data_IF_753417088954
#
_entry.id   IF_753417088954
#
_cell.length_a   1.000
_cell.length_b   1.000
_cell.length_c   1.000
_cell.angle_alpha   90.00
_cell.angle_beta   90.00
_cell.angle_gamma   90.00
#
_symmetry.space_group_name_H-M   'P 1'
#
loop_
_entity.id
_entity.type
_entity.pdbx_description
1 polymer ?
#
# COMPACT_ATOMS: atom_id res chain seq x y z
N UNK A 1 1.47 6.42 -4.35
CA UNK A 1 -0.10 6.05 -4.52
C UNK A 1 -1.28 6.44 -3.60
N UNK A 2 -2.35 5.76 -4.38
CA UNK A 2 -3.53 6.12 -4.06
C UNK A 2 -4.61 4.92 -3.48
N UNK A 3 -5.77 4.98 -2.87
CA UNK A 3 -6.56 4.19 -2.40
C UNK A 3 -7.82 4.48 -2.78
N UNK A 4 -8.74 3.64 -2.43
CA UNK A 4 -10.48 3.79 -2.50
C UNK A 4 -10.76 2.97 -1.56
N UNK A 5 -11.78 3.53 -0.81
CA UNK A 5 -12.50 3.08 0.22
C UNK A 5 -13.86 2.39 0.16
N UNK A 6 -13.96 1.20 -0.19
CA UNK A 6 -15.16 0.27 -1.22
C UNK A 6 -15.47 -1.12 -0.71
N UNK A 7 -16.73 -1.41 -0.62
CA UNK A 7 -16.83 -2.88 -0.78
C UNK A 7 -16.17 -3.25 -2.75
N UNK A 8 -15.82 -4.29 -2.60
CA UNK A 8 -15.72 -5.07 -3.74
C UNK A 8 -16.84 -4.63 -4.89
N UNK A 9 -17.83 -5.49 -4.40
CA UNK A 9 -18.93 -5.54 -4.83
C UNK A 9 -19.88 -4.36 -5.14
N UNK A 10 -19.70 -3.23 -4.55
CA UNK A 10 -19.67 -1.63 -4.99
C UNK A 10 -18.90 -0.77 -5.26
N UNK A 11 -17.50 -1.43 -5.65
CA UNK A 11 -17.17 -0.11 -6.31
C UNK A 11 -17.00 0.13 -7.59
N UNK A 12 -16.96 1.20 -8.04
CA UNK A 12 -16.98 1.19 -9.48
C UNK A 12 -15.76 1.05 -10.01
N UNK A 13 -16.04 0.32 -11.69
CA UNK A 13 -14.79 -0.35 -11.98
C UNK A 13 -13.68 0.56 -12.49
N UNK A 14 -13.60 1.76 -12.80
CA UNK A 14 -13.15 3.38 -12.86
C UNK A 14 -12.41 3.46 -11.38
N UNK A 15 -12.78 3.44 -10.42
CA UNK A 15 -11.96 3.15 -9.08
C UNK A 15 -11.01 2.34 -9.19
N UNK A 16 -10.91 1.37 -9.46
CA UNK A 16 -10.31 -0.34 -9.57
C UNK A 16 -9.07 0.42 -10.61
N UNK A 17 -9.83 0.65 -11.31
CA UNK A 17 -8.72 0.92 -12.66
C UNK A 17 -7.53 1.67 -12.63
N UNK A 18 -8.67 3.28 -12.03
CA UNK A 18 -6.96 4.01 -11.70
C UNK A 18 -6.38 3.98 -10.06
N UNK A 19 -6.62 3.14 -9.41
CA UNK A 19 -6.06 2.33 -8.47
C UNK A 19 -4.54 1.54 -9.47
N UNK A 20 -4.90 0.80 -10.08
CA UNK A 20 -4.05 -0.20 -10.78
C UNK A 20 -3.35 0.93 -11.25
N UNK A 21 -3.65 1.57 -12.49
CA UNK A 21 -3.08 2.54 -13.23
C UNK A 21 -2.23 3.75 -12.39
N UNK A 22 -2.19 4.11 -11.29
CA UNK A 22 -1.59 5.08 -10.33
C UNK A 22 -0.40 3.76 -9.57
N UNK A 23 -0.92 2.81 -8.93
CA UNK A 23 -0.22 1.98 -7.78
C UNK A 23 0.95 0.36 -8.63
N UNK A 24 0.19 0.14 -9.65
CA UNK A 24 0.85 -0.88 -10.60
C UNK A 24 1.85 -0.05 -11.98
N UNK A 25 0.90 -0.27 -12.62
CA UNK A 25 1.02 0.70 -14.20
C UNK A 25 2.35 1.93 -14.14
N UNK A 26 2.03 2.62 -12.91
CA UNK A 26 2.75 3.48 -12.62
C UNK A 26 4.33 3.37 -11.85
N UNK A 27 4.47 2.47 -11.56
CA UNK A 27 5.46 1.46 -11.06
C UNK A 27 5.96 0.61 -12.04
N UNK A 28 5.34 0.00 -12.90
CA UNK A 28 5.75 -0.47 -14.47
C UNK A 28 6.79 0.30 -15.59
N UNK A 29 5.73 1.20 -15.81
CA UNK A 29 6.34 2.42 -16.29
C UNK A 29 7.69 3.33 -15.69
N UNK A 30 7.60 3.30 -14.76
CA UNK A 30 8.68 3.48 -14.49
C UNK A 30 10.51 3.01 -14.74
N UNK A 31 9.85 1.55 -14.08
CA UNK A 31 10.76 0.24 -14.16
C UNK A 31 11.39 0.44 -15.54
N UNK A 32 10.15 0.54 -16.45
CA UNK A 32 10.11 0.07 -17.85
C UNK A 32 11.13 1.18 -18.53
N UNK A 33 11.21 2.49 -18.00
CA UNK A 33 12.24 3.53 -18.58
C UNK A 33 13.45 3.45 -17.79
N UNK A 34 13.49 3.12 -16.65
CA UNK A 34 14.79 3.53 -15.79
C UNK A 34 15.69 2.25 -16.03
N UNK A 35 15.25 0.89 -16.05
CA UNK A 35 15.93 -0.57 -16.11
C UNK A 35 17.01 -0.39 -17.30
N UNK A 36 16.86 -0.08 -18.51
CA UNK A 36 18.18 0.09 -19.31
C UNK A 36 19.50 0.75 -18.48
N UNK A 37 19.32 2.31 -17.79
CA UNK A 37 19.85 2.58 -17.12
C UNK A 37 20.77 2.19 -16.18
N UNK A 38 19.55 1.63 -15.52
CA UNK A 38 20.36 0.94 -14.06
C UNK A 38 21.03 -0.09 -14.49
N UNK A 39 20.36 -0.75 -15.63
CA UNK A 39 21.91 -2.52 -16.10
C UNK A 39 22.65 -1.65 -16.17
N UNK A 40 23.10 -0.74 -16.89
CA UNK A 40 23.97 -0.01 -17.69
C UNK A 40 24.96 0.31 -16.15
N UNK A 41 24.79 1.04 -14.94
CA UNK A 41 25.15 1.32 -14.08
C UNK A 41 25.39 0.77 -12.40
N UNK A 42 25.00 -0.84 -12.89
CA UNK A 42 24.66 -1.94 -12.04
C UNK A 42 24.17 -1.50 -11.06
N UNK A 43 23.52 -0.48 -11.05
CA UNK A 43 22.41 0.33 -10.14
C UNK A 43 21.56 -0.70 -8.70
N UNK A 44 20.67 -0.02 -8.34
CA UNK A 44 19.63 -0.57 -7.62
C UNK A 44 18.14 -0.01 -7.77
N UNK A 45 17.22 -0.80 -7.80
CA UNK A 45 15.96 -0.66 -7.84
C UNK A 45 15.21 -0.52 -6.22
N UNK A 46 14.46 -0.06 -5.66
CA UNK A 46 13.58 0.00 -4.78
C UNK A 46 12.15 0.53 -4.99
N UNK A 47 11.40 -0.71 -5.12
CA UNK A 47 9.69 -0.39 -5.38
C UNK A 47 8.92 -0.70 -3.74
N UNK A 48 7.96 0.36 -3.83
CA UNK A 48 7.56 0.98 -2.46
C UNK A 48 5.97 0.11 -2.57
N UNK A 49 5.73 -0.81 -2.00
CA UNK A 49 4.53 -2.26 -1.97
C UNK A 49 4.07 -1.33 -0.44
N UNK A 50 2.99 -2.26 0.47
CA UNK A 50 2.57 -1.88 1.38
C UNK A 50 2.84 -3.26 2.48
N UNK A 51 2.44 -2.84 4.00
CA UNK A 51 1.78 -4.27 5.00
C UNK A 51 0.26 -4.55 4.27
N UNK A 52 -0.36 -3.85 2.97
CA UNK A 52 -1.70 -4.14 2.39
C UNK A 52 -1.16 -5.45 1.35
N UNK A 53 0.52 -5.66 1.12
CA UNK A 53 0.30 -6.91 0.04
C UNK A 53 0.74 -7.76 0.87
N UNK A 54 0.74 -8.19 1.96
CA UNK A 54 1.08 -8.67 2.58
C UNK A 54 0.09 -9.91 3.91
N UNK A 55 -1.30 -8.87 4.24
CA UNK A 55 -2.14 -9.23 4.66
C UNK A 55 -3.43 -8.17 4.08
N UNK A 56 -4.76 -8.90 3.90
CA UNK A 56 -5.80 -8.14 2.96
C UNK A 56 -7.20 -7.91 3.72
N UNK A 57 -7.36 -6.72 4.13
CA UNK A 57 -8.42 -6.47 5.19
C UNK A 57 -9.84 -5.67 4.02
N UNK A 58 -11.17 -5.97 4.63
CA UNK A 58 -12.17 -5.42 3.72
C UNK A 58 -11.72 -3.92 3.61
N UNK A 59 -12.67 -3.69 2.14
CA UNK A 59 -12.99 -2.06 1.77
C UNK A 59 -11.58 -1.07 1.35
N UNK A 60 -10.63 -1.86 1.08
CA UNK A 60 -9.06 -1.58 0.38
C UNK A 60 -9.15 -2.85 -0.64
N UNK A 61 -9.43 -3.10 -1.26
CA UNK A 61 -9.35 -4.65 -1.93
C UNK A 61 -8.23 -4.13 -3.32
N UNK A 62 -8.48 -3.06 -4.55
CA UNK A 62 -7.98 -2.51 -5.00
C UNK A 62 -6.63 -1.88 -4.90
N UNK A 63 -6.97 -1.57 -3.46
CA UNK A 63 -5.33 -1.18 -3.11
C UNK A 63 -4.09 -2.41 -2.78
N UNK A 64 -4.61 -3.29 -2.13
CA UNK A 64 -4.30 -4.78 -1.47
C UNK A 64 -3.77 -5.33 -3.00
N UNK A 65 -4.57 -5.28 -3.85
CA UNK A 65 -4.31 -6.08 -5.31
C UNK A 65 -3.09 -5.02 -5.70
N UNK A 66 -3.27 -3.89 -6.18
CA UNK A 66 -2.13 -3.19 -6.41
C UNK A 66 -0.95 -3.62 -5.84
N UNK A 67 -0.91 -3.47 -4.90
CA UNK A 67 0.38 -3.50 -3.49
C UNK A 67 0.81 -4.93 -3.78
N UNK A 68 0.47 -5.81 -3.76
CA UNK A 68 0.08 -7.33 -4.07
C UNK A 68 1.31 -7.33 -5.57
N UNK A 69 0.53 -6.75 -6.56
CA UNK A 69 1.13 -6.87 -7.55
C UNK A 69 2.54 -6.50 -7.79
N UNK A 70 2.69 -5.56 -7.16
CA UNK A 70 4.14 -4.41 -7.00
C UNK A 70 5.26 -5.83 -6.57
N UNK A 71 4.64 -6.20 -5.58
CA UNK A 71 5.05 -7.00 -4.26
C UNK A 71 5.96 -8.43 -5.70
N UNK A 72 5.06 -9.19 -6.62
CA UNK A 72 5.12 -9.81 -7.57
C UNK A 72 6.30 -9.24 -8.65
N UNK A 73 5.67 -7.75 -8.84
CA UNK A 73 6.79 -7.57 -9.95
C UNK A 73 8.02 -7.53 -9.38
N UNK A 74 8.24 -7.08 -8.34
CA UNK A 74 9.36 -6.90 -7.66
C UNK A 74 10.39 -8.22 -7.66
N UNK A 75 9.79 -9.18 -7.02
CA UNK A 75 10.29 -10.60 -7.13
C UNK A 75 10.95 -10.92 -7.82
N UNK A 76 10.03 -11.04 -9.24
CA UNK A 76 10.32 -11.46 -10.72
C UNK A 76 11.39 -10.68 -11.27
N UNK A 77 11.32 -9.67 -10.58
CA UNK A 77 12.58 -8.50 -11.42
C UNK A 77 13.99 -8.68 -10.85
N UNK A 78 13.82 -9.09 -9.32
CA UNK A 78 15.13 -9.68 -8.74
C UNK A 78 15.41 -10.84 -9.32
N UNK A 79 15.11 -11.98 -9.47
CA UNK A 79 15.58 -13.02 -9.67
C UNK A 79 15.96 -12.65 -11.20
N UNK A 80 15.43 -12.20 -12.23
CA UNK A 80 15.44 -11.92 -13.46
C UNK A 80 16.89 -11.36 -13.76
N UNK A 81 16.88 -10.34 -12.69
CA UNK A 81 18.75 -9.38 -12.81
C UNK A 81 19.94 -9.81 -11.93
N UNK A 82 19.52 -11.01 -11.17
CA UNK A 82 20.18 -11.52 -9.93
C UNK A 82 22.21 -11.40 -10.81
N UNK A 83 22.10 -12.11 -11.97
CA UNK A 83 23.27 -12.31 -12.85
C UNK A 83 23.73 -10.68 -13.71
N UNK A 84 23.13 -9.98 -13.61
CA UNK A 84 23.53 -8.70 -14.05
C UNK A 84 23.96 -7.42 -13.48
N UNK A 85 24.24 -7.62 -11.58
CA UNK A 85 24.79 -7.15 -10.99
C UNK A 85 24.08 -6.12 -10.38
N UNK A 86 22.49 -6.12 -10.89
CA UNK A 86 21.55 -4.91 -9.89
C UNK A 86 20.52 -5.33 -9.20
N UNK A 87 21.19 -4.87 -7.98
CA UNK A 87 20.16 -5.20 -6.78
C UNK A 87 18.80 -4.55 -7.08
N UNK A 88 17.73 -4.95 -6.30
CA UNK A 88 16.23 -4.94 -6.40
C UNK A 88 15.77 -5.19 -5.19
N UNK A 89 15.16 -4.72 -4.01
CA UNK A 89 14.25 -4.41 -3.20
C UNK A 89 13.06 -4.26 -3.63
N UNK A 90 11.85 -4.46 -2.08
CA UNK A 90 10.74 -4.03 -2.31
C UNK A 90 10.14 -3.35 -0.55
N UNK A 91 9.79 -2.03 -0.61
CA UNK A 91 9.78 -1.96 0.88
C UNK A 91 8.42 -2.08 1.22
N UNK A 92 8.18 -2.94 2.96
CA UNK A 92 6.86 -2.94 3.36
C UNK A 92 6.49 -1.51 4.17
N UNK A 93 5.59 -0.77 4.15
CA UNK A 93 5.03 0.26 5.16
C UNK A 93 3.73 -0.37 6.00
N UNK A 94 3.96 -0.13 7.14
CA UNK A 94 2.50 -0.50 7.62
C UNK A 94 1.99 1.78 7.76
N UNK A 95 1.20 1.82 8.77
CA UNK A 95 0.56 2.93 8.46
C UNK A 95 1.62 4.38 8.88
N UNK A 96 2.00 5.15 8.36
CA UNK A 96 3.69 6.18 7.88
C UNK A 96 2.92 7.55 8.37
N UNK A 97 3.40 8.42 9.29
CA UNK A 97 2.92 9.62 9.24
C UNK A 97 2.71 10.45 7.84
N UNK A 98 1.93 10.41 7.36
CA UNK A 98 1.89 10.69 5.81
C UNK A 98 0.59 11.81 5.52
N UNK A 99 0.34 13.00 5.02
CA UNK A 99 -0.98 12.80 4.22
C UNK A 99 -1.78 12.19 3.59
N UNK A 100 -1.21 11.19 3.12
CA UNK A 100 -2.08 10.10 2.60
C UNK A 100 -2.72 9.29 4.12
N UNK A 101 -2.08 9.12 5.16
CA UNK A 101 -2.92 8.70 6.03
C UNK A 101 -3.09 9.48 7.10
N UNK A 102 -2.82 10.19 7.57
CA UNK A 102 -3.02 11.55 8.72
C UNK A 102 -3.61 12.66 7.78
N UNK A 103 -3.47 13.77 6.31
CA UNK A 103 -3.45 14.41 6.05
C UNK A 103 -5.12 14.47 5.09
N UNK A 104 -5.56 13.21 5.70
CA UNK A 104 -7.60 13.03 5.37
C UNK A 104 -8.06 12.89 6.74
N UNK A 105 -9.71 13.28 7.10
CA UNK A 105 -10.49 12.63 7.55
C UNK A 105 -10.56 10.95 7.03
N UNK A 106 -10.38 9.99 7.88
CA UNK A 106 -10.35 9.05 8.07
C UNK A 106 -11.84 7.98 7.40
N UNK A 107 -12.26 7.43 6.42
CA UNK A 107 -13.57 7.55 6.13
C UNK A 107 -13.78 6.79 7.12
N UNK A 108 -14.95 7.33 7.44
CA UNK A 108 -16.62 6.73 8.99
C UNK A 108 -16.74 4.93 9.06
N UNK A 109 -15.84 4.10 7.64
CA UNK A 109 -16.68 2.79 7.62
C UNK A 109 -15.06 2.32 7.89
N UNK A 110 -13.92 2.97 7.34
CA UNK A 110 -12.53 2.21 7.84
C UNK A 110 -12.42 2.39 9.16
N UNK A 111 -12.62 3.51 9.43
CA UNK A 111 -13.03 3.34 11.16
C UNK A 111 -13.51 2.55 12.11
N UNK A 112 -14.28 2.10 11.74
CA UNK A 112 -14.78 0.69 11.83
C UNK A 112 -14.27 -0.27 12.05
N UNK A 113 -13.36 -0.40 10.93
CA UNK A 113 -12.57 -1.59 10.84
C UNK A 113 -11.35 -1.46 12.09
N UNK A 114 -10.71 -0.36 11.50
CA UNK A 114 -9.79 -0.05 12.34
C UNK A 114 -9.59 -0.06 13.71
N UNK A 115 -11.01 -0.17 14.49
CA UNK A 115 -11.21 -0.91 15.85
C UNK A 115 -10.92 -2.24 16.09
N UNK A 116 -11.30 -2.70 15.04
CA UNK A 116 -10.85 -4.50 15.54
C UNK A 116 -9.35 -4.82 15.09
N UNK A 117 -8.82 -4.30 14.62
CA UNK A 117 -6.97 -4.15 14.31
C UNK A 117 -6.03 -3.65 15.72
N UNK A 118 -5.25 -4.62 16.36
CA UNK A 118 -4.43 -4.44 17.24
C UNK A 118 -3.80 -2.58 17.42
N UNK A 119 -3.92 -2.38 18.64
CA UNK A 119 -3.16 -1.04 18.56
C UNK A 119 -2.26 -0.33 18.05
N UNK A 120 -1.40 -1.30 18.22
CA UNK A 120 0.34 -0.81 17.48
C UNK A 120 0.27 -0.90 16.23
N UNK A 121 -0.31 -1.75 15.47
CA UNK A 121 -0.54 -1.53 14.30
C UNK A 121 -1.59 -0.49 13.47
N UNK A 122 -2.25 0.29 14.23
CA UNK A 122 -3.06 1.65 13.69
C UNK A 122 -2.32 2.50 13.98
N UNK A 123 -1.39 2.92 15.15
CA UNK A 123 -0.34 3.96 15.68
C UNK A 123 0.05 4.00 14.13
N UNK A 124 0.62 5.41 13.52
CA UNK A 124 1.14 5.86 12.75
C UNK A 124 2.89 5.67 13.06
N UNK A 125 3.73 5.08 12.21
CA UNK A 125 5.25 5.39 12.57
C UNK A 125 5.78 6.69 12.27
N UNK A 126 6.62 7.32 12.98
CA UNK A 126 7.17 8.54 12.16
C UNK A 126 7.47 8.76 11.22
N UNK A 127 7.34 9.32 10.22
CA UNK A 127 8.24 9.26 8.69
C UNK A 127 9.85 9.03 8.40
N UNK A 128 10.56 9.90 9.55
CA UNK A 128 11.72 9.66 9.61
C UNK A 128 12.05 8.05 9.99
N UNK A 129 11.53 7.37 10.76
CA UNK A 129 11.18 5.54 10.34
C UNK A 129 11.58 4.62 9.16
N UNK A 130 10.77 5.52 8.60
CA UNK A 130 10.49 5.11 6.89
C UNK A 130 11.63 5.42 5.65
N UNK A 131 12.01 6.73 6.42
CA UNK A 131 13.71 7.55 5.92
C UNK A 131 14.59 6.69 5.75
N UNK A 132 14.62 6.26 7.08
CA UNK A 132 15.80 5.99 7.38
C UNK A 132 16.49 4.11 7.20
N UNK A 133 14.90 3.29 7.43
CA UNK A 133 14.91 1.91 6.49
C UNK A 133 15.44 2.53 4.66
N UNK A 134 14.87 3.49 4.42
CA UNK A 134 14.76 3.19 2.61
C UNK A 134 16.00 3.71 2.95
N UNK A 135 17.44 5.31 3.20
CA UNK A 135 18.35 5.01 3.10
C UNK A 135 19.75 3.41 3.51
N UNK A 136 18.97 3.02 4.66
CA UNK A 136 19.90 1.92 4.81
C UNK A 136 19.83 0.94 3.76
N UNK A 137 18.50 0.49 3.38
CA UNK A 137 18.09 -0.42 2.57
C UNK A 137 18.68 -0.11 0.62
N UNK A 138 18.97 1.49 0.89
CA UNK A 138 19.20 1.57 -0.30
C UNK A 138 20.93 1.26 -0.30
N UNK A 139 21.79 1.73 0.66
CA UNK A 139 22.97 1.47 0.98
C UNK A 139 23.84 0.52 1.21
N UNK A 140 22.79 -0.58 1.53
CA UNK A 140 23.03 -2.49 1.53
C UNK A 140 22.56 -2.74 0.53
N UNK A 141 21.97 -2.23 -0.49
CA UNK A 141 21.20 -2.95 -1.78
C UNK A 141 20.39 -4.13 -1.08
N UNK A 142 19.16 -3.83 0.06
CA UNK A 142 18.40 -4.78 0.71
C UNK A 142 17.37 -5.30 -0.11
N UNK A 143 16.84 -6.62 -0.11
CA UNK A 143 16.24 -6.90 -0.96
C UNK A 143 14.71 -6.98 0.12
N UNK A 144 14.79 -6.68 0.55
CA UNK A 144 13.59 -6.46 1.64
C UNK A 144 13.89 -5.40 3.05
N UNK A 145 12.70 -4.23 2.94
CA UNK A 145 12.75 -3.40 4.00
C UNK A 145 11.48 -3.07 4.38
N UNK A 146 11.28 -2.33 5.58
CA UNK A 146 9.91 -2.55 6.42
C UNK A 146 10.45 -1.23 7.38
N UNK A 147 9.32 -0.63 7.69
CA UNK A 147 8.91 -0.06 9.09
C UNK A 147 7.34 0.06 9.17
N UNK A 148 6.82 0.19 10.49
CA UNK A 148 7.40 -0.31 11.54
C UNK A 148 8.25 -1.79 11.40
N UNK A 149 9.09 -2.29 12.50
CA UNK A 149 9.49 -3.67 12.81
C UNK A 149 8.96 -4.08 12.68
N UNK A 150 7.44 -4.13 13.43
CA UNK A 150 6.46 -5.92 13.65
C UNK A 150 6.06 -6.22 12.60
N UNK A 151 6.37 -5.21 11.06
CA UNK A 151 6.08 -6.00 9.95
C UNK A 151 6.80 -6.93 9.43
N UNK A 152 8.21 -7.01 9.86
CA UNK A 152 9.23 -8.40 9.61
C UNK A 152 8.38 -9.66 10.17
N UNK A 153 7.50 -9.72 11.26
CA UNK A 153 7.00 -10.85 11.17
C UNK A 153 5.29 -10.69 11.08
N UNK A 154 4.98 -10.14 9.86
CA UNK A 154 3.96 -10.47 9.30
C UNK A 154 4.86 -10.73 8.00
N UNK A 155 5.84 -10.57 7.61
CA UNK A 155 6.52 -11.10 6.21
C UNK A 155 6.92 -12.18 6.06
N UNK A 156 7.33 -12.45 7.71
CA UNK A 156 7.42 -13.76 7.95
C UNK A 156 6.65 -15.12 7.72
N UNK A 157 5.16 -14.73 8.43
CA UNK A 157 4.43 -15.70 9.09
C UNK A 157 3.21 -15.27 8.21
N UNK A 158 3.17 -14.57 7.09
CA UNK A 158 2.10 -14.36 6.35
C UNK A 158 1.07 -15.07 6.04
N UNK A 159 1.71 -16.27 5.56
CA UNK A 159 1.01 -17.91 5.32
C UNK A 159 -0.09 -18.16 5.87
N UNK A 160 0.46 -17.65 7.84
CA UNK A 160 -0.61 -17.93 8.84
C UNK A 160 -1.27 -16.85 9.10
N UNK A 161 -0.69 -15.46 8.88
CA UNK A 161 -1.01 -14.53 9.30
C UNK A 161 -2.37 -14.07 8.66
N UNK A 162 -2.65 -13.69 7.56
CA UNK A 162 -4.14 -13.89 6.65
C UNK A 162 -4.94 -14.69 7.26
N UNK A 163 -4.98 -16.09 6.85
CA UNK A 163 -6.08 -16.84 7.36
C UNK A 163 -6.89 -16.49 8.86
N UNK A 164 -5.86 -15.78 9.53
CA UNK A 164 -5.75 -15.82 11.05
C UNK A 164 -7.11 -14.31 11.22
N UNK A 165 -6.34 -13.66 9.95
CA UNK A 165 -6.85 -12.52 10.41
C UNK A 165 -8.26 -12.44 9.81
N UNK A 166 -8.67 -12.89 8.57
CA UNK A 166 -10.11 -13.22 7.63
C UNK A 166 -10.96 -13.84 8.91
N UNK A 167 -9.93 -14.75 9.67
CA UNK A 167 -11.16 -15.58 10.63
C UNK A 167 -12.16 -14.28 11.99
N UNK A 168 -10.92 -13.69 12.11
CA UNK A 168 -11.37 -12.70 13.16
C UNK A 168 -11.77 -11.51 12.59
N UNK A 169 -11.44 -11.51 11.62
CA UNK A 169 -12.41 -10.01 10.91
C UNK A 169 -14.19 -10.54 10.73
N UNK A 170 -14.47 -11.61 9.66
CA UNK A 170 -15.73 -12.43 9.56
C UNK A 170 -16.57 -12.93 10.73
N UNK A 171 -15.77 -12.66 12.19
CA UNK A 171 -16.23 -13.06 13.14
C UNK A 171 -17.25 -11.28 13.78
N UNK A 172 -16.49 -10.18 13.47
CA UNK A 172 -16.77 -8.85 13.89
C UNK A 172 -17.62 -8.35 13.64
N UNK A 173 -18.43 -7.90 14.49
CA UNK A 173 -19.87 -7.29 14.06
C UNK A 173 -19.20 -5.57 13.89
N UNK A 174 -18.40 -5.24 14.61
CA UNK A 174 -17.98 -3.63 14.15
C UNK A 174 -17.22 -4.14 12.35
N UNK A 175 -16.65 -4.90 12.11
CA UNK A 175 -16.45 -5.40 10.62
C UNK A 175 -17.80 -5.48 9.46
N UNK A 176 -18.55 -5.64 10.04
CA UNK A 176 -19.66 -5.72 9.25
C UNK A 176 -20.89 -4.75 9.26
N UNK A 177 -20.79 -3.85 10.14
CA UNK A 177 -20.86 -2.64 10.72
C UNK A 177 -20.57 -1.46 9.44
N UNK A 178 -18.84 -1.83 9.22
CA UNK A 178 -18.39 -0.91 9.03
C UNK A 178 -18.58 -1.09 7.50
N UNK A 179 -18.39 -2.18 6.91
CA UNK A 179 -19.53 -2.81 5.26
C UNK A 179 -20.53 -2.70 5.00
N UNK A 180 -21.14 -2.36 5.70
CA UNK A 180 -22.91 -1.46 6.09
C UNK A 180 -22.97 -0.65 5.49
N UNK A 181 -22.04 0.15 6.39
CA UNK A 181 -21.88 1.87 6.22
C UNK A 181 -21.42 2.05 4.85
N UNK A 182 -20.09 1.43 4.18
CA UNK A 182 -19.91 1.68 3.14
C UNK A 182 -20.11 1.32 2.18
N UNK A 183 -21.56 0.54 1.99
CA UNK A 183 -22.27 -0.20 1.12
C UNK A 183 -23.44 0.89 0.61
N UNK A 184 -24.00 1.84 2.12
CA UNK A 184 -25.00 3.05 2.38
C UNK A 184 -24.33 3.84 1.26
N UNK A 185 -23.02 4.53 1.88
CA UNK A 185 -22.03 5.99 1.06
C UNK A 185 -22.51 5.80 -0.14
N UNK A 186 -21.65 4.41 -0.39
CA UNK A 186 -21.69 3.85 -2.39
C UNK A 186 -23.48 4.02 -3.20
N UNK A 187 -24.47 3.71 -2.48
CA UNK A 187 -25.68 4.18 -3.01
C UNK A 187 -25.92 5.41 -2.98
N UNK A 188 -25.49 5.78 -2.12
CA UNK A 188 -25.99 7.53 -2.23
C UNK A 188 -24.99 8.12 -2.89
N UNK A 189 -24.46 7.56 -3.58
CA UNK A 189 -23.26 8.62 -4.59
C UNK A 189 -22.26 9.60 -3.61
N UNK A 190 -22.31 9.13 -2.85
CA UNK A 190 -21.38 9.75 -2.14
C UNK A 190 -19.55 8.88 -2.14
N UNK A 191 -19.19 8.09 -2.82
CA UNK A 191 -17.96 7.63 -3.30
C UNK A 191 -16.82 9.26 -3.12
N UNK A 192 -16.82 9.49 -2.07
CA UNK A 192 -15.65 10.52 -2.07
C UNK A 192 -14.54 9.81 -2.31
N UNK A 193 -13.69 10.07 -3.54
CA UNK A 193 -12.74 10.01 -4.20
C UNK A 193 -11.55 9.97 -2.87
N UNK A 194 -11.15 9.34 -2.21
CA UNK A 194 -9.52 9.64 -1.10
C UNK A 194 -8.55 10.15 -2.00
N UNK A 195 -8.47 10.27 -3.37
CA UNK A 195 -7.80 10.61 -4.31
C UNK A 195 -7.05 12.19 -4.22
N UNK A 196 -8.47 12.93 -3.56
CA UNK A 196 -8.18 14.00 -3.41
C UNK A 196 -6.97 14.84 -2.36
N UNK A 197 -6.43 14.03 -1.40
CA UNK A 197 -4.81 14.23 -1.36
C UNK A 197 -3.73 14.88 -2.25
N UNK A 198 -3.81 14.26 -2.97
CA UNK A 198 -2.47 14.56 -4.13
C UNK A 198 -3.34 15.19 -5.31
N UNK A 199 -4.47 15.85 -5.66
CA UNK A 199 -5.11 17.30 -6.24
C UNK A 199 -4.82 18.19 -5.86
N UNK A 200 -4.71 18.11 -4.45
CA UNK A 200 -4.92 19.39 -3.63
C UNK A 200 -2.76 19.84 -3.74
N UNK A 201 -2.10 19.06 -3.48
CA UNK A 201 -0.60 19.21 -4.08
C UNK A 201 0.00 19.87 -5.53
N UNK A 202 -0.82 19.32 -6.36
CA UNK A 202 -0.76 19.78 -7.62
C UNK A 202 -1.53 21.38 -7.95
N UNK A 203 -2.47 21.78 -6.82
CA UNK A 203 -3.35 23.15 -6.78
C UNK A 203 -2.65 23.97 -6.07
N UNK A 204 -1.66 23.75 -5.11
CA UNK A 204 -0.92 24.59 -4.63
C UNK A 204 0.89 24.76 -5.36
N UNK A 205 1.04 24.16 -6.07
CA UNK A 205 2.22 24.03 -6.47
C UNK A 205 2.02 25.07 -7.98
N UNK A 206 0.99 25.12 -8.74
CA UNK A 206 0.52 26.27 -9.10
C UNK A 206 0.09 27.78 -9.13
N UNK A 207 0.28 27.67 -8.07
CA UNK A 207 0.11 29.13 -7.70
C UNK A 207 1.51 30.07 -7.00
N UNK A 208 2.09 29.86 -7.41
CA UNK A 208 3.93 30.09 -6.29
C UNK A 208 4.55 30.82 -7.71
#
# INVERSE_FOLDING_TARGET
GIYHVSPLSGVPSSAIERTLDVNLYGVWHTLYATLPHIKKSKGYVLTVASMAALTHGPLMGAYAASKAAVEALTDSLRIELKGEGVGVGCAYFGAIDTDLVTGGHMHPALSKIMQVIPEFVQKPAPLSDAIDVIEQGIRERSNRIWAPGWIAAVLMFRGLAQPMLEWRMARSNKIKKGISLSYKEAKEGGGQDASLGVALLVSKASNK
#
